data_IF_087769215150
#
_entry.id   IF_087769215150
#
_cell.length_a   1.000
_cell.length_b   1.000
_cell.length_c   1.000
_cell.angle_alpha   90.00
_cell.angle_beta   90.00
_cell.angle_gamma   90.00
#
_symmetry.space_group_name_H-M   'P 1'
#
loop_
_entity.id
_entity.type
_entity.pdbx_description
1 polymer ?
#
# COMPACT_ATOMS: atom_id res chain seq x y z
N UNK A 1 -0.06 -10.79 32.51
CA UNK A 1 0.56 -12.24 31.84
C UNK A 1 2.46 -11.92 32.35
N UNK A 2 2.98 -13.41 32.32
CA UNK A 2 4.77 -13.05 32.81
C UNK A 2 5.30 -13.17 31.33
N UNK A 3 5.87 -12.34 30.98
CA UNK A 3 6.73 -12.04 29.27
C UNK A 3 7.93 -12.62 29.52
N UNK A 4 8.43 -13.26 30.92
CA UNK A 4 9.75 -14.00 31.27
C UNK A 4 10.25 -14.54 30.30
N UNK A 5 8.76 -15.54 30.13
CA UNK A 5 8.95 -17.06 29.05
C UNK A 5 9.35 -16.45 27.34
N UNK A 6 8.88 -15.72 27.43
CA UNK A 6 8.82 -15.31 25.86
C UNK A 6 10.47 -14.34 25.55
N UNK A 7 10.87 -13.69 26.60
CA UNK A 7 11.78 -12.74 26.40
C UNK A 7 13.03 -13.97 26.52
N UNK A 8 13.10 -15.32 27.86
CA UNK A 8 14.07 -16.03 27.47
C UNK A 8 13.86 -16.58 26.07
N UNK A 9 12.95 -16.86 25.57
CA UNK A 9 12.62 -17.91 24.37
C UNK A 9 13.36 -17.70 23.49
N UNK A 10 13.20 -15.89 23.05
CA UNK A 10 13.62 -14.78 22.50
C UNK A 10 14.92 -15.02 22.01
N UNK A 11 15.53 -14.54 23.10
CA UNK A 11 17.34 -14.44 23.78
C UNK A 11 17.46 -15.77 23.38
N UNK A 12 17.14 -17.22 23.43
CA UNK A 12 17.88 -17.98 23.64
C UNK A 12 18.43 -18.64 21.84
N UNK A 13 17.16 -18.47 20.78
CA UNK A 13 16.34 -18.95 19.61
C UNK A 13 16.15 -18.26 18.65
N UNK A 14 16.61 -16.71 18.80
CA UNK A 14 15.80 -16.10 18.01
C UNK A 14 16.85 -14.39 17.96
N UNK A 15 17.83 -14.27 18.17
CA UNK A 15 18.77 -13.58 18.68
C UNK A 15 19.37 -12.91 16.75
N UNK A 16 19.09 -13.54 15.70
CA UNK A 16 18.98 -12.79 14.34
C UNK A 16 17.91 -12.33 13.79
N UNK A 17 16.90 -13.09 14.63
CA UNK A 17 15.63 -11.88 13.96
C UNK A 17 15.61 -10.39 14.80
N UNK A 18 16.17 -10.32 16.01
CA UNK A 18 16.36 -9.39 17.40
C UNK A 18 17.09 -8.50 16.34
N UNK A 19 18.26 -8.89 15.89
CA UNK A 19 19.41 -8.30 14.72
C UNK A 19 18.69 -7.64 14.31
N UNK A 20 18.02 -8.27 13.51
CA UNK A 20 17.19 -7.77 11.82
C UNK A 20 16.11 -6.81 12.05
N UNK A 21 15.79 -6.56 13.58
CA UNK A 21 14.34 -5.84 13.93
C UNK A 21 15.34 -4.25 14.46
N UNK A 22 16.20 -4.80 14.89
CA UNK A 22 17.20 -3.05 15.28
C UNK A 22 17.35 -3.05 13.79
N UNK A 23 18.21 -3.52 12.95
CA UNK A 23 18.64 -2.99 11.60
C UNK A 23 17.44 -2.03 10.91
N UNK A 24 15.90 -2.89 11.02
CA UNK A 24 15.20 -2.61 10.30
C UNK A 24 14.58 -1.17 10.72
N UNK A 25 14.35 -1.52 12.18
CA UNK A 25 13.49 -0.28 12.87
C UNK A 25 14.11 0.51 13.60
N UNK A 26 15.17 0.63 14.20
CA UNK A 26 16.84 0.84 14.99
C UNK A 26 17.19 1.76 13.70
N UNK A 27 17.10 1.86 12.62
CA UNK A 27 18.44 2.21 11.79
C UNK A 27 20.06 2.05 11.52
N UNK A 28 20.29 1.02 13.24
CA UNK A 28 21.06 0.63 13.06
C UNK A 28 22.57 -0.54 11.84
N UNK A 29 23.17 -0.24 11.53
CA UNK A 29 23.51 -1.46 10.15
C UNK A 29 24.49 -2.71 10.78
N UNK A 30 24.87 -2.17 12.02
CA UNK A 30 25.61 -3.29 12.73
C UNK A 30 25.42 -3.50 14.12
N UNK A 31 24.14 -3.71 14.53
CA UNK A 31 24.17 -4.04 15.87
C UNK A 31 24.62 -4.61 16.53
N UNK A 32 25.52 -4.76 18.12
CA UNK A 32 25.87 -5.77 18.84
C UNK A 32 25.41 -5.48 19.91
N UNK A 33 25.50 -6.80 20.78
CA UNK A 33 24.94 -7.31 21.84
C UNK A 33 23.34 -7.36 22.18
N UNK A 34 22.85 -7.51 20.75
CA UNK A 34 21.06 -7.45 20.45
C UNK A 34 20.70 -8.44 22.22
N UNK A 35 19.77 -7.76 22.69
CA UNK A 35 18.73 -8.80 23.51
C UNK A 35 17.33 -8.15 23.37
N UNK A 36 16.31 -8.57 23.25
CA UNK A 36 14.85 -8.21 23.98
C UNK A 36 15.01 -8.09 25.38
N UNK A 37 14.44 -6.85 26.04
CA UNK A 37 14.36 -6.70 27.16
C UNK A 37 13.16 -6.56 27.96
N UNK A 38 12.18 -5.57 26.62
CA UNK A 38 10.66 -5.65 27.75
C UNK A 38 9.78 -6.42 26.53
N UNK A 39 8.64 -7.22 26.59
CA UNK A 39 7.50 -7.45 25.64
C UNK A 39 6.56 -7.05 26.69
N UNK A 40 5.75 -5.95 26.05
CA UNK A 40 4.31 -5.68 26.07
C UNK A 40 2.87 -6.36 25.33
N UNK A 41 1.90 -5.81 25.06
CA UNK A 41 0.69 -5.86 24.05
C UNK A 41 0.79 -5.15 22.64
N UNK A 42 1.98 -4.14 23.05
CA UNK A 42 2.02 -2.78 21.79
C UNK A 42 3.63 -3.02 21.53
N UNK A 43 4.58 -3.91 21.93
CA UNK A 43 5.29 -4.21 20.95
C UNK A 43 6.84 -4.74 21.85
N UNK A 44 7.95 -4.57 21.35
CA UNK A 44 9.15 -4.89 21.63
C UNK A 44 10.17 -3.91 22.08
N UNK A 45 10.99 -4.14 23.29
CA UNK A 45 11.93 -3.37 23.53
C UNK A 45 13.20 -4.33 23.21
N UNK A 46 14.00 -4.19 22.67
CA UNK A 46 15.34 -4.46 22.04
C UNK A 46 16.59 -3.30 22.37
N UNK A 47 17.22 -3.79 23.09
CA UNK A 47 18.53 -3.32 23.84
C UNK A 47 19.87 -4.06 22.41
N UNK A 48 20.65 -2.98 22.40
CA UNK A 48 22.18 -2.83 21.72
C UNK A 48 23.10 -2.16 22.21
N UNK A 49 24.28 -2.95 22.02
CA UNK A 49 25.67 -1.93 22.42
C UNK A 49 25.60 -0.52 21.84
N UNK A 50 24.78 0.64 22.97
CA UNK A 50 24.83 2.07 22.75
C UNK A 50 23.53 2.27 22.73
N UNK A 51 22.35 1.59 22.77
CA UNK A 51 21.12 2.20 23.18
C UNK A 51 19.76 1.27 23.03
N UNK A 52 18.84 1.34 22.37
CA UNK A 52 17.96 0.30 22.77
C UNK A 52 16.96 1.00 21.31
N UNK A 53 16.09 0.13 21.08
CA UNK A 53 15.04 0.33 19.95
C UNK A 53 13.42 -0.11 20.64
N UNK A 54 12.48 0.84 21.06
CA UNK A 54 11.13 0.56 20.81
C UNK A 54 10.83 -0.14 19.22
N UNK A 55 9.99 -1.83 19.39
CA UNK A 55 9.43 -1.56 17.72
C UNK A 55 8.15 -2.49 18.33
N UNK A 56 7.36 -1.52 17.44
CA UNK A 56 5.87 -1.25 17.81
C UNK A 56 4.75 -2.16 17.10
N UNK A 57 4.26 -2.99 17.44
CA UNK A 57 3.35 -3.72 16.84
C UNK A 57 2.31 -3.11 16.12
N UNK A 58 1.80 -3.44 14.33
CA UNK A 58 1.16 -2.79 13.61
C UNK A 58 -0.25 -2.91 14.52
N UNK A 59 -0.73 -3.44 14.92
CA UNK A 59 -2.15 -3.66 15.71
C UNK A 59 -2.10 -3.96 17.69
N UNK A 60 -2.32 -3.05 18.42
CA UNK A 60 -1.96 -3.80 19.77
C UNK A 60 -2.72 -5.47 20.28
N UNK A 61 -1.72 -5.94 20.93
CA UNK A 61 -1.94 -7.70 20.80
C UNK A 61 -2.80 -7.63 22.12
N UNK A 62 -3.16 -9.23 22.21
CA UNK A 62 -3.40 -9.64 23.44
C UNK A 62 -3.15 -10.74 24.01
N UNK A 63 -3.27 -11.45 24.89
CA UNK A 63 -3.43 -12.63 25.50
C UNK A 63 -2.86 -13.72 24.64
N UNK A 64 -3.91 -13.98 23.77
CA UNK A 64 -4.21 -14.90 22.60
C UNK A 64 -3.49 -14.85 21.21
N UNK A 65 -3.23 -13.39 21.12
CA UNK A 65 -2.31 -12.99 19.61
C UNK A 65 -1.03 -12.00 19.86
N UNK A 66 -0.35 -12.40 21.00
CA UNK A 66 0.99 -11.75 21.42
C UNK A 66 1.98 -12.54 20.62
N UNK A 67 1.75 -14.14 20.46
CA UNK A 67 2.54 -14.98 20.61
C UNK A 67 3.16 -14.84 18.30
N UNK A 68 1.81 -14.30 18.10
CA UNK A 68 1.66 -14.51 16.66
C UNK A 68 2.09 -13.13 15.94
N UNK A 69 2.00 -12.30 16.83
CA UNK A 69 2.07 -10.49 16.79
C UNK A 69 3.58 -10.25 16.57
N UNK A 70 4.54 -11.59 18.01
CA UNK A 70 5.83 -11.56 17.32
C UNK A 70 6.73 -12.07 16.50
N UNK A 71 5.95 -13.20 16.10
CA UNK A 71 6.22 -14.07 14.55
C UNK A 71 6.30 -13.03 13.50
N UNK A 72 4.93 -13.03 13.49
CA UNK A 72 4.80 -12.17 12.31
C UNK A 72 5.76 -10.94 11.81
N UNK A 73 5.83 -9.96 13.26
CA UNK A 73 7.02 -8.67 13.22
C UNK A 73 8.68 -9.42 12.67
N UNK A 74 9.00 -10.53 13.46
CA UNK A 74 10.27 -10.91 13.16
C UNK A 74 10.05 -11.90 11.47
N UNK A 75 8.94 -12.21 11.23
CA UNK A 75 9.14 -12.63 9.78
C UNK A 75 8.99 -11.70 8.96
N UNK A 76 8.31 -10.34 9.41
CA UNK A 76 8.62 -8.96 8.39
C UNK A 76 9.56 -8.87 8.02
N UNK A 77 10.57 -8.98 8.51
CA UNK A 77 12.04 -9.19 7.72
C UNK A 77 13.00 -9.54 6.79
N UNK A 78 12.33 -10.78 6.34
CA UNK A 78 13.14 -11.16 5.27
C UNK A 78 12.00 -10.96 4.08
N UNK A 79 10.33 -11.01 4.62
CA UNK A 79 9.72 -11.12 3.62
C UNK A 79 9.66 -9.97 2.59
N UNK A 80 10.07 -8.64 3.54
CA UNK A 80 10.52 -7.63 3.21
C UNK A 80 11.07 -7.46 1.33
N UNK A 81 12.01 -8.42 1.63
CA UNK A 81 13.13 -8.92 0.24
C UNK A 81 12.27 -9.84 -0.81
N UNK A 82 10.89 -10.54 -0.79
CA UNK A 82 10.59 -11.27 -1.45
C UNK A 82 9.56 -10.36 -2.42
N UNK A 83 10.46 -10.21 -3.47
CA UNK A 83 9.95 -9.25 -4.54
C UNK A 83 8.49 -9.86 -5.19
N UNK A 84 8.97 -11.43 -5.61
CA UNK A 84 8.14 -11.62 -6.46
C UNK A 84 6.72 -12.60 -5.63
N UNK A 85 6.67 -12.68 -4.17
CA UNK A 85 5.50 -12.45 -3.43
C UNK A 85 4.77 -11.51 -3.18
N UNK A 86 5.75 -10.06 -3.09
CA UNK A 86 4.90 -8.34 -3.14
C UNK A 86 4.54 -8.59 -4.81
N UNK A 87 5.08 -9.04 -5.60
CA UNK A 87 4.20 -8.50 -6.92
C UNK A 87 2.79 -9.73 -6.76
N UNK A 88 2.35 -10.52 -6.45
CA UNK A 88 1.22 -11.38 -6.40
C UNK A 88 0.78 -10.67 -5.79
N UNK A 89 1.22 -9.83 -4.42
CA UNK A 89 0.58 -9.25 -3.62
C UNK A 89 -0.53 -8.14 -3.76
N UNK A 90 0.55 -7.23 -4.52
CA UNK A 90 -0.21 -5.82 -5.61
C UNK A 90 -0.81 -6.42 -6.47
N UNK A 91 -0.82 -7.79 -7.28
CA UNK A 91 -1.76 -7.54 -8.14
C UNK A 91 -3.64 -8.13 -7.34
N UNK A 92 -3.18 -8.95 -6.41
CA UNK A 92 -4.79 -9.33 -5.46
C UNK A 92 -5.27 -8.89 -4.42
N UNK A 93 -4.26 -7.12 -4.51
CA UNK A 93 -4.88 -6.18 -3.64
C UNK A 93 -5.23 -5.34 -4.15
N UNK A 94 -4.93 -4.69 -5.85
CA UNK A 94 -5.44 -4.17 -6.39
C UNK A 94 -6.94 -5.04 -6.87
N UNK A 95 -7.10 -6.55 -7.08
CA UNK A 95 -8.21 -7.12 -7.88
C UNK A 95 -9.36 -6.89 -6.32
N UNK A 96 -8.99 -6.79 -6.05
CA UNK A 96 -9.89 -6.86 -4.39
C UNK A 96 -11.05 -5.76 -4.23
N UNK A 97 -10.52 -4.82 -5.20
CA UNK A 97 -11.44 -3.38 -5.54
C UNK A 97 -12.17 -2.98 -6.72
N UNK A 98 -13.28 -3.00 -6.27
CA UNK A 98 -14.03 -2.27 -7.57
C UNK A 98 -14.42 -0.85 -7.76
N UNK A 99 -13.33 -0.23 -7.22
CA UNK A 99 -13.34 1.30 -6.69
C UNK A 99 -11.84 1.54 -6.84
N UNK A 100 -11.74 2.79 -6.85
CA UNK A 100 -10.49 3.63 -6.46
C UNK A 100 -10.14 5.07 -6.31
N UNK A 101 -9.43 5.53 -5.62
CA UNK A 101 -9.68 6.88 -5.29
C UNK A 101 -8.84 7.61 -6.52
N UNK A 102 -8.91 8.98 -7.23
CA UNK A 102 -8.49 9.73 -8.21
C UNK A 102 -8.11 10.86 -7.65
N UNK A 103 -6.84 10.97 -7.63
CA UNK A 103 -6.30 12.49 -7.88
C UNK A 103 -6.22 12.95 -9.54
N UNK A 104 -6.81 14.14 -9.46
CA UNK A 104 -6.93 15.25 -10.92
C UNK A 104 -6.56 16.45 -10.58
N UNK A 105 -6.20 17.11 -11.52
CA UNK A 105 -6.22 18.24 -11.68
C UNK A 105 -7.40 19.19 -12.98
N UNK A 106 -8.24 20.01 -12.11
CA UNK A 106 -9.40 21.09 -12.59
C UNK A 106 -8.32 21.38 -14.08
N UNK A 107 -9.18 22.12 -14.98
CA UNK A 107 -8.73 22.76 -15.72
C UNK A 107 -8.10 24.35 -15.40
N UNK A 108 -8.93 24.59 -14.25
CA UNK A 108 -8.19 26.20 -13.23
C UNK A 108 -7.16 25.60 -12.48
N UNK A 109 -6.68 24.65 -12.47
CA UNK A 109 -5.42 24.38 -11.46
C UNK A 109 -5.73 23.85 -10.28
N UNK A 110 -6.83 23.52 -10.14
CA UNK A 110 -7.19 22.97 -8.33
C UNK A 110 -7.47 21.48 -8.58
N UNK A 111 -6.60 20.82 -6.95
CA UNK A 111 -6.96 19.58 -7.08
C UNK A 111 -7.95 19.01 -6.68
N UNK A 112 -8.56 18.09 -7.41
CA UNK A 112 -9.63 16.83 -6.89
C UNK A 112 -9.11 15.92 -6.52
N UNK A 113 -9.60 15.77 -5.39
CA UNK A 113 -9.84 13.99 -4.80
C UNK A 113 -11.07 13.54 -4.91
N UNK A 114 -11.53 12.49 -6.05
CA UNK A 114 -12.65 11.41 -5.91
C UNK A 114 -12.44 10.63 -6.08
N UNK A 115 -13.59 9.27 -6.05
CA UNK A 115 -13.35 8.08 -6.61
C UNK A 115 -14.26 8.06 -8.12
N UNK A 116 -14.21 6.49 -8.26
CA UNK A 116 -14.59 6.03 -9.65
C UNK A 116 -14.92 4.58 -9.15
N UNK A 117 -16.00 3.75 -10.02
CA UNK A 117 -15.68 2.44 -10.21
C UNK A 117 -13.99 2.06 -11.08
N UNK A 118 -13.69 0.82 -10.12
CA UNK A 118 -12.24 0.42 -11.28
C UNK A 118 -12.43 -0.91 -11.61
N UNK A 119 -12.45 -0.89 -13.22
CA UNK A 119 -13.13 -2.27 -13.97
C UNK A 119 -11.59 -2.92 -14.31
N UNK A 120 -11.38 -4.06 -13.51
CA UNK A 120 -10.29 -4.68 -14.41
C UNK A 120 -10.02 -5.65 -15.56
N UNK A 121 -9.33 -5.43 -16.32
CA UNK A 121 -9.76 -6.33 -17.61
C UNK A 121 -8.51 -6.70 -18.55
N UNK A 122 -7.92 -7.52 -18.68
CA UNK A 122 -7.11 -7.92 -18.88
C UNK A 122 -5.67 -7.19 -18.59
N UNK A 123 -5.11 -7.71 -16.93
CA UNK A 123 -4.24 -6.52 -16.36
C UNK A 123 -4.36 -5.25 -16.49
N UNK A 124 -5.56 -4.74 -17.07
CA UNK A 124 -5.38 -3.13 -17.77
C UNK A 124 -6.53 -2.57 -16.60
N UNK A 125 -6.49 -1.26 -15.85
CA UNK A 125 -7.44 -0.86 -15.07
C UNK A 125 -8.35 0.17 -16.04
N UNK A 126 -9.73 0.18 -15.50
CA UNK A 126 -10.60 1.45 -16.33
C UNK A 126 -11.37 1.46 -15.61
N UNK A 127 -11.99 3.18 -15.55
CA UNK A 127 -12.65 3.74 -14.85
C UNK A 127 -14.43 4.24 -15.83
N UNK A 128 -15.42 3.91 -14.89
CA UNK A 128 -16.35 4.98 -15.60
C UNK A 128 -16.89 6.14 -15.16
N UNK A 129 -17.04 6.98 -15.79
CA UNK A 129 -17.32 8.45 -14.91
C UNK A 129 -18.20 8.80 -16.09
N UNK A 130 -19.13 10.16 -15.63
CA UNK A 130 -19.99 11.06 -16.29
C UNK A 130 -19.00 12.13 -16.36
N UNK A 131 -19.87 12.75 -17.54
CA UNK A 131 -19.59 14.65 -17.55
C UNK A 131 -19.43 15.24 -16.79
N UNK A 132 -20.79 15.01 -15.60
CA UNK A 132 -21.31 15.69 -14.58
C UNK A 132 -20.80 15.60 -13.54
N UNK A 133 -19.46 15.01 -13.45
CA UNK A 133 -18.58 14.47 -12.11
C UNK A 133 -17.41 15.76 -12.56
N UNK A 134 -16.88 16.25 -11.75
CA UNK A 134 -15.75 17.10 -11.31
C UNK A 134 -14.49 16.47 -11.94
N UNK A 135 -14.48 15.15 -12.00
CA UNK A 135 -13.30 14.79 -12.35
C UNK A 135 -12.96 14.01 -13.63
N UNK A 136 -14.59 14.41 -14.62
CA UNK A 136 -14.51 14.34 -15.78
C UNK A 136 -13.40 14.97 -16.96
N UNK A 137 -14.19 16.77 -16.25
CA UNK A 137 -13.24 17.77 -16.75
C UNK A 137 -12.02 17.74 -16.38
N UNK A 138 -10.98 16.93 -15.44
CA UNK A 138 -10.24 17.46 -14.69
C UNK A 138 -9.06 16.33 -15.98
N UNK A 139 -9.87 15.27 -15.68
CA UNK A 139 -9.49 13.90 -16.87
C UNK A 139 -9.59 14.51 -18.26
N UNK A 140 -10.18 15.09 -18.79
CA UNK A 140 -10.32 15.53 -19.89
C UNK A 140 -8.82 16.30 -19.92
N UNK A 141 -9.17 17.78 -19.89
CA UNK A 141 -7.92 18.68 -19.90
C UNK A 141 -6.98 18.40 -19.23
N UNK A 142 -6.52 17.26 -18.47
CA UNK A 142 -5.03 16.66 -18.23
C UNK A 142 -5.20 15.16 -18.05
N UNK A 143 -5.01 14.52 -19.04
CA UNK A 143 -5.17 12.63 -19.27
C UNK A 143 -3.50 12.44 -18.42
N UNK A 144 -2.44 13.18 -18.77
CA UNK A 144 -1.34 12.20 -18.40
C UNK A 144 -0.62 12.62 -17.00
N UNK A 145 -1.95 13.48 -16.02
CA UNK A 145 -1.42 14.11 -14.67
C UNK A 145 -2.69 13.42 -13.95
N UNK A 146 -2.34 11.98 -13.72
CA UNK A 146 -3.94 11.61 -12.63
C UNK A 146 -3.07 10.43 -11.89
N UNK A 147 -3.39 10.43 -10.66
CA UNK A 147 -3.04 9.27 -9.65
C UNK A 147 -4.17 8.08 -9.39
N UNK A 148 -4.06 7.08 -9.55
CA UNK A 148 -5.11 6.02 -9.38
C UNK A 148 -4.80 5.58 -7.90
N UNK A 149 -5.27 5.35 -6.47
CA UNK A 149 -5.35 5.02 -5.38
C UNK A 149 -5.80 3.80 -5.05
N UNK A 150 -5.63 2.78 -4.67
CA UNK A 150 -6.54 1.24 -4.19
C UNK A 150 -5.79 1.64 -2.64
N UNK A 151 -7.05 1.87 -2.01
CA UNK A 151 -6.49 1.96 -0.16
C UNK A 151 -7.84 1.16 0.59
N UNK A 152 -6.63 0.64 1.38
CA UNK A 152 -7.67 -0.11 2.13
C UNK A 152 -8.80 0.37 2.92
N UNK A 153 -10.31 -0.46 3.11
CA UNK A 153 -10.98 -0.01 3.59
C UNK A 153 -9.96 0.13 5.60
N UNK A 154 -10.88 1.84 6.26
CA UNK A 154 -10.15 2.07 7.25
C UNK A 154 -10.56 0.82 8.63
N UNK A 155 -11.86 0.25 8.35
CA UNK A 155 -12.07 -0.93 9.26
C UNK A 155 -11.76 -2.21 9.25
N UNK A 156 -10.93 -2.52 8.16
CA UNK A 156 -10.17 -3.70 8.09
C UNK A 156 -8.24 -3.37 8.05
N UNK A 157 -8.47 -1.96 8.28
CA UNK A 157 -6.85 -2.03 8.35
C UNK A 157 -6.03 -2.28 9.83
N UNK A 158 -5.31 -2.25 9.76
CA UNK A 158 -4.46 -2.79 11.15
C UNK A 158 -4.75 -1.60 12.27
N UNK A 159 -4.83 -0.14 11.95
CA UNK A 159 -4.25 1.13 12.23
C UNK A 159 -4.83 2.39 10.91
N UNK A 160 -5.46 3.44 11.65
CA UNK A 160 -5.34 4.93 10.40
C UNK A 160 -3.98 4.95 10.41
N UNK A 161 -3.11 4.94 10.77
CA UNK A 161 -1.61 4.94 10.26
C UNK A 161 -1.12 4.19 9.44
N UNK A 162 -1.78 3.11 9.32
CA UNK A 162 -1.24 1.78 8.15
C UNK A 162 -2.13 1.31 8.10
N UNK A 163 -2.99 2.05 6.97
CA UNK A 163 -4.02 1.29 5.82
C UNK A 163 -3.14 1.42 4.95
N UNK A 164 -2.98 -0.23 4.03
CA UNK A 164 -2.75 -0.43 2.88
C UNK A 164 -2.68 0.41 1.84
N UNK A 165 -1.62 0.64 0.92
CA UNK A 165 -2.50 1.28 -0.06
C UNK A 165 -1.09 1.06 -1.27
N UNK A 166 -1.89 1.08 -2.35
CA UNK A 166 -1.41 0.85 -3.63
C UNK A 166 -1.55 2.44 -4.75
N UNK A 167 -0.60 2.96 -5.09
CA UNK A 167 -1.10 4.01 -5.89
C UNK A 167 -0.04 4.32 -7.44
N UNK A 168 -0.63 4.46 -8.23
CA UNK A 168 -0.30 4.69 -9.66
C UNK A 168 -0.12 5.41 -10.18
N UNK A 169 0.54 6.90 -10.95
CA UNK A 169 0.40 7.39 -11.78
C UNK A 169 -0.21 6.98 -13.12
N UNK A 170 -0.88 7.47 -13.94
CA UNK A 170 -1.79 7.34 -14.76
C UNK A 170 -1.38 8.62 -16.43
N UNK A 171 -1.57 7.61 -17.07
CA UNK A 171 -2.13 7.93 -18.61
C UNK A 171 -3.82 8.08 -18.62
N UNK A 172 -4.51 8.92 -19.14
CA UNK A 172 -5.60 8.62 -19.20
C UNK A 172 -6.06 8.31 -20.64
N UNK A 173 -6.67 7.50 -21.34
CA UNK A 173 -6.95 7.01 -22.77
C UNK A 173 -8.81 6.44 -22.90
N UNK A 174 -9.26 7.95 -23.37
CA UNK A 174 -10.93 7.42 -23.78
C UNK A 174 -11.15 6.30 -24.57
N UNK A 175 -11.97 5.69 -24.18
CA UNK A 175 -12.30 3.95 -25.20
C UNK A 175 -13.45 4.39 -25.60
N UNK A 176 -13.78 4.36 -27.25
CA UNK A 176 -14.68 4.52 -28.26
C UNK A 176 -15.91 3.69 -27.94
N UNK A 177 -17.08 4.83 -27.69
CA UNK A 177 -18.05 3.75 -27.23
C UNK A 177 -18.97 2.45 -28.30
N UNK A 178 -19.45 1.71 -27.98
CA UNK A 178 -19.63 0.48 -28.59
C UNK A 178 -19.07 -0.51 -29.23
N UNK A 179 -17.62 0.17 -28.80
CA UNK A 179 -16.43 -0.30 -29.67
C UNK A 179 -16.18 -1.55 -29.10
N UNK A 180 -15.38 -2.80 -29.82
CA UNK A 180 -15.42 -3.73 -29.07
C UNK A 180 -14.70 -4.02 -27.82
N UNK A 181 -13.87 -3.16 -27.35
CA UNK A 181 -13.32 -2.48 -25.93
C UNK A 181 -13.70 -2.74 -25.24
N UNK A 182 -14.69 -1.39 -25.34
CA UNK A 182 -15.89 -0.98 -24.73
C UNK A 182 -17.11 -1.98 -24.06
N UNK A 183 -17.34 -2.91 -25.18
CA UNK A 183 -18.54 -4.42 -25.01
C UNK A 183 -17.60 -5.10 -23.61
N UNK A 184 -16.28 -5.38 -24.06
CA UNK A 184 -15.84 -6.44 -23.65
C UNK A 184 -15.40 -5.89 -22.04
N UNK A 185 -14.64 -5.12 -21.93
CA UNK A 185 -14.98 -4.19 -19.99
C UNK A 185 -15.90 -4.18 -19.71
N UNK A 186 -16.97 -3.37 -20.06
CA UNK A 186 -18.58 -3.71 -19.73
C UNK A 186 -19.14 -4.56 -19.06
N UNK A 187 -18.78 -5.67 -20.52
CA UNK A 187 -19.45 -7.26 -19.70
C UNK A 187 -18.61 -7.83 -18.51
N UNK A 188 -17.28 -7.55 -18.53
CA UNK A 188 -16.08 -7.78 -16.91
C UNK A 188 -16.57 -7.02 -15.94
N UNK A 189 -17.41 -5.28 -16.00
CA UNK A 189 -18.01 -4.64 -15.21
C UNK A 189 -19.06 -5.10 -14.42
N UNK A 190 -20.09 -5.97 -15.52
CA UNK A 190 -20.84 -6.44 -14.86
C UNK A 190 -20.60 -7.80 -13.70
N UNK A 191 -20.01 -8.53 -14.65
CA UNK A 191 -19.91 -9.62 -13.58
C UNK A 191 -19.06 -9.44 -12.47
N UNK A 192 -17.94 -8.82 -12.04
CA UNK A 192 -17.04 -8.18 -11.55
C UNK A 192 -17.86 -7.42 -10.22
N UNK A 193 -18.87 -6.89 -10.50
CA UNK A 193 -19.97 -5.96 -9.49
C UNK A 193 -21.25 -7.11 -9.46
N UNK A 194 -21.51 -8.12 -9.86
CA UNK A 194 -22.89 -9.21 -9.91
C UNK A 194 -24.01 -8.27 -10.76
N UNK A 195 -23.87 -7.36 -11.59
CA UNK A 195 -24.31 -6.91 -11.92
C UNK A 195 -25.63 -5.60 -12.14
N UNK A 196 -25.98 -5.47 -10.66
CA UNK A 196 -27.07 -5.10 -9.92
C UNK A 196 -26.85 -3.52 -9.41
N UNK A 197 -27.36 -2.71 -8.19
CA UNK A 197 -26.95 -1.63 -8.46
C UNK A 197 -27.14 -0.74 -9.52
N UNK A 198 -27.71 -0.24 -10.23
CA UNK A 198 -27.58 0.72 -11.11
C UNK A 198 -26.67 0.74 -12.38
N UNK A 199 -25.20 -0.47 -12.61
CA UNK A 199 -24.71 -0.70 -13.17
C UNK A 199 -25.07 -0.85 -15.00
N UNK A 200 -25.91 -1.28 -14.88
CA UNK A 200 -26.71 -1.88 -16.43
C UNK A 200 -27.42 -0.55 -16.40
N UNK A 201 -28.27 0.12 -15.70
CA UNK A 201 -28.67 1.46 -16.29
C UNK A 201 -27.70 2.57 -17.19
N UNK A 202 -26.39 2.96 -16.28
CA UNK A 202 -25.57 4.00 -16.60
C UNK A 202 -24.99 3.19 -17.81
N UNK A 203 -24.57 1.94 -18.01
CA UNK A 203 -24.25 1.84 -18.91
C UNK A 203 -25.10 2.47 -20.50
N UNK A 204 -26.09 2.71 -20.65
CA UNK A 204 -26.99 3.38 -21.88
C UNK A 204 -27.07 4.87 -21.20
N UNK A 205 -26.62 5.48 -20.77
CA UNK A 205 -26.24 6.88 -20.22
C UNK A 205 -25.08 7.22 -20.81
N UNK A 206 -25.67 8.57 -22.28
CA UNK A 206 -24.33 8.47 -23.30
C UNK A 206 -23.17 9.98 -22.27
N UNK A 207 -23.72 10.72 -21.49
CA UNK A 207 -22.64 11.34 -20.53
C UNK A 207 -21.54 10.22 -20.14
N UNK A 208 -22.05 9.31 -19.72
CA UNK A 208 -20.76 8.20 -19.47
C UNK A 208 -19.82 7.72 -20.33
N UNK A 209 -18.84 8.16 -19.66
CA UNK A 209 -17.54 7.50 -20.36
C UNK A 209 -16.54 6.75 -19.82
N UNK A 210 -16.06 5.59 -20.74
CA UNK A 210 -15.07 4.24 -20.18
C UNK A 210 -13.50 4.83 -20.49
N UNK A 211 -12.80 4.53 -19.43
CA UNK A 211 -11.36 5.35 -19.80
C UNK A 211 -10.43 4.04 -18.98
N UNK A 212 -9.40 3.95 -20.15
CA UNK A 212 -8.44 3.77 -19.60
C UNK A 212 -7.25 4.13 -18.84
N UNK A 213 -6.97 3.25 -17.27
CA UNK A 213 -6.00 3.87 -17.06
C UNK A 213 -4.52 3.56 -16.97
N UNK A 214 -3.90 3.96 -18.09
CA UNK A 214 -2.11 3.34 -18.30
C UNK A 214 -1.46 3.39 -17.38
N UNK A 215 -1.09 2.78 -16.89
CA UNK A 215 -0.36 2.88 -15.10
C UNK A 215 1.23 2.72 -15.91
N UNK A 216 1.82 3.92 -15.22
CA UNK A 216 3.22 4.32 -15.01
C UNK A 216 3.91 3.91 -13.60
N UNK A 217 4.81 5.10 -13.17
CA UNK A 217 5.24 4.52 -11.77
C UNK A 217 4.37 4.74 -10.55
N UNK A 218 4.60 3.24 -9.62
CA UNK A 218 3.72 2.84 -8.77
C UNK A 218 3.94 2.89 -7.13
N UNK A 219 3.31 2.54 -6.43
CA UNK A 219 4.23 2.92 -5.00
C UNK A 219 3.44 2.00 -3.86
N UNK A 220 3.61 0.71 -3.49
CA UNK A 220 3.11 0.11 -2.66
C UNK A 220 3.29 0.16 -1.30
N UNK A 221 2.44 0.34 -0.33
CA UNK A 221 3.00 0.59 1.18
C UNK A 221 2.14 -0.84 2.26
N UNK A 222 2.70 -1.74 2.32
CA UNK A 222 1.77 -3.27 3.13
C UNK A 222 1.91 -2.69 4.72
N UNK A 223 3.15 -2.54 5.32
CA UNK A 223 3.85 -1.90 6.36
C UNK A 223 4.60 -1.08 7.17
N UNK A 224 4.84 -1.14 8.14
CA UNK A 224 5.72 0.07 8.61
C UNK A 224 7.35 -0.55 8.27
N UNK A 225 7.71 0.73 7.48
CA UNK A 225 8.87 -0.27 6.55
C UNK A 225 8.82 -1.26 5.38
N UNK A 226 7.65 -1.32 4.98
CA UNK A 226 7.63 -2.33 3.89
C UNK A 226 6.81 -1.57 2.58
N UNK A 227 7.81 -0.16 2.06
CA UNK A 227 7.76 0.63 1.08
C UNK A 227 8.15 -0.21 -0.31
N UNK A 228 7.30 -0.07 -1.58
CA UNK A 228 7.90 -0.58 -2.60
C UNK A 228 8.06 0.98 -3.71
N UNK A 229 8.43 0.47 -4.69
CA UNK A 229 8.06 1.38 -6.14
C UNK A 229 8.03 0.19 -6.85
N UNK A 230 7.24 1.04 -8.02
CA UNK A 230 7.21 0.19 -8.99
C UNK A 230 7.48 1.16 -9.95
N UNK A 231 8.35 0.49 -10.84
CA UNK A 231 8.72 1.69 -12.05
C UNK A 231 8.83 0.30 -13.35
N UNK A 232 8.50 0.55 -14.60
CA UNK A 232 8.25 -0.71 -15.63
C UNK A 232 7.63 -1.84 -15.55
N UNK A 233 6.68 -2.11 -14.37
CA UNK A 233 6.39 -3.35 -13.74
C UNK A 233 7.61 -3.99 -12.58
N UNK A 234 8.48 -3.41 -13.02
CA UNK A 234 9.68 -3.86 -11.87
C UNK A 234 9.23 -3.28 -10.64
N UNK A 235 9.48 -4.16 -9.06
CA UNK A 235 9.13 -3.80 -7.81
C UNK A 235 10.41 -3.43 -7.35
N UNK A 236 10.82 -2.71 -6.47
CA UNK A 236 12.15 -2.50 -5.95
C UNK A 236 11.93 -1.62 -4.44
N UNK A 237 12.47 -2.25 -3.07
CA UNK A 237 12.12 -2.08 -1.93
C UNK A 237 12.85 -0.82 -1.43
N UNK A 238 12.38 0.41 -0.72
CA UNK A 238 12.82 1.90 -0.22
C UNK A 238 13.17 1.48 0.81
N UNK A 239 13.41 0.42 1.23
CA UNK A 239 14.09 1.05 2.67
C UNK A 239 15.34 0.57 2.77
N UNK A 240 16.06 0.67 1.80
CA UNK A 240 17.49 -0.02 1.65
C UNK A 240 18.57 0.49 2.40
N UNK A 241 18.33 1.87 3.12
CA UNK A 241 19.16 2.23 4.25
C UNK A 241 18.96 2.40 5.74
N UNK A 242 17.92 1.64 5.88
CA UNK A 242 17.31 1.31 7.00
C UNK A 242 16.53 2.31 7.36
N UNK A 243 15.50 2.62 9.04
CA UNK A 243 14.61 3.40 8.63
C UNK A 243 15.31 4.87 8.43
N UNK A 244 14.04 5.33 7.90
CA UNK A 244 14.53 6.93 6.95
C UNK A 244 13.55 8.14 7.99
N UNK A 245 13.22 7.62 8.74
CA UNK A 245 12.79 8.55 10.15
C UNK A 245 13.72 8.98 10.93
N UNK A 246 13.90 9.96 11.27
CA UNK A 246 15.08 10.98 12.25
C UNK A 246 14.53 10.66 13.54
N UNK A 247 14.44 9.85 14.62
CA UNK A 247 14.12 10.07 15.83
C UNK A 247 15.08 11.90 16.58
N UNK A 248 16.06 12.13 15.45
CA UNK A 248 16.48 13.40 16.90
C UNK A 248 15.84 14.48 15.26
N UNK A 249 15.05 15.80 15.90
CA UNK A 249 14.78 16.78 14.92
C UNK A 249 15.76 17.66 14.53
N UNK A 250 17.15 17.42 14.25
CA UNK A 250 18.35 18.17 13.22
C UNK A 250 19.08 17.08 12.72
N UNK A 251 18.96 15.65 12.88
CA UNK A 251 19.93 15.25 11.25
C UNK A 251 19.49 15.49 10.34
N UNK A 252 19.57 16.49 9.36
CA UNK A 252 19.40 16.35 8.03
C UNK A 252 19.48 15.50 7.06
N UNK A 253 18.66 14.17 7.40
CA UNK A 253 18.40 13.42 6.26
C UNK A 253 18.83 13.87 4.62
N UNK A 254 19.69 13.94 4.00
CA UNK A 254 19.12 14.01 2.65
C UNK A 254 17.98 12.88 2.12
N UNK A 255 16.84 13.34 1.70
CA UNK A 255 15.99 12.84 1.10
C UNK A 255 16.36 12.81 -0.08
N UNK A 256 16.11 11.51 -1.00
CA UNK A 256 16.28 11.29 -2.57
C UNK A 256 15.03 12.09 -2.56
N UNK A 257 15.08 13.38 -3.57
CA UNK A 257 14.37 14.24 -4.39
C UNK A 257 13.78 12.93 -5.75
N UNK A 258 12.71 12.76 -6.00
CA UNK A 258 12.36 12.07 -7.43
C UNK A 258 11.27 11.15 -7.17
#
# INVERSE_FOLDING_TARGET
MDFTSIITHMNDHHTNELIGLVKKFGGKSDPKDVKLEGVDFEGLDIAYAGGSVRVEFPQKASPDTIKNAIISLCMSVEQTHDLAGIKQEIDAFAKAFGSGVLASISPSGEALATYAPVIHSEGRFYIYISEVAEHYASIRANPNNVELMFLEDESKAQSVILRKRLRYRVNARFVERDSQEFENVFAQFIEQSGGSGGIKTIKNMHDFHLIELIVRNGRYVKGFGQAYAITNGEISYLGGSGNPHSRNPHSKGTHPAH
#
